data_IF_383406969933
#
_entry.id   IF_383406969933
#
_cell.length_a   1.000
_cell.length_b   1.000
_cell.length_c   1.000
_cell.angle_alpha   90.00
_cell.angle_beta   90.00
_cell.angle_gamma   90.00
#
_symmetry.space_group_name_H-M   'P 1'
#
loop_
_entity.id
_entity.type
_entity.pdbx_description
1 polymer ?
#
# COMPACT_ATOMS: atom_id res chain seq x y z
N UNK A 1 3.27 -23.97 0.57
CA UNK A 1 4.39 -22.63 0.84
C UNK A 1 3.52 -21.76 1.95
N UNK A 2 4.18 -21.74 3.44
CA UNK A 2 3.51 -21.31 4.20
C UNK A 2 3.18 -19.90 4.55
N UNK A 3 1.91 -19.54 3.72
CA UNK A 3 0.95 -18.41 3.55
C UNK A 3 0.29 -18.09 5.10
N UNK A 4 1.07 -17.11 5.27
CA UNK A 4 0.62 -16.04 6.65
C UNK A 4 -0.46 -16.17 6.87
N UNK A 5 -0.95 -16.63 8.52
CA UNK A 5 -2.32 -16.34 8.69
C UNK A 5 -3.00 -15.34 9.06
N UNK A 6 -4.23 -14.92 8.24
CA UNK A 6 -4.84 -13.87 7.91
C UNK A 6 -4.24 -12.67 9.13
N UNK A 7 -3.86 -11.75 8.80
CA UNK A 7 -3.27 -10.45 9.71
C UNK A 7 -4.72 -9.81 10.33
N UNK A 8 -5.03 -9.51 11.25
CA UNK A 8 -5.76 -8.54 11.41
C UNK A 8 -5.29 -8.05 12.27
N UNK A 9 -5.09 -6.75 11.58
CA UNK A 9 -4.37 -5.30 12.58
C UNK A 9 -6.31 -4.91 12.94
N UNK A 10 -6.39 -5.01 14.17
CA UNK A 10 -7.75 -3.89 15.02
C UNK A 10 -6.73 -3.02 15.79
N UNK A 11 -6.76 -1.67 15.45
CA UNK A 11 -7.55 -0.42 16.34
C UNK A 11 -8.77 -0.05 16.73
N UNK A 12 -8.86 0.62 17.34
CA UNK A 12 -10.43 1.04 18.07
C UNK A 12 -10.93 1.98 17.43
N UNK A 13 -12.32 0.71 16.77
CA UNK A 13 -13.12 1.38 15.65
C UNK A 13 -12.79 0.85 14.11
N UNK A 14 -11.65 0.83 13.78
CA UNK A 14 -10.96 0.25 12.79
C UNK A 14 -10.12 -0.66 12.88
N UNK A 15 -10.16 -2.04 11.52
CA UNK A 15 -9.63 -3.21 11.34
C UNK A 15 -9.57 -2.85 9.67
N UNK A 16 -8.60 -3.98 9.59
CA UNK A 16 -7.60 -3.97 8.03
C UNK A 16 -7.18 -5.56 8.13
N UNK A 17 -7.80 -6.50 7.49
CA UNK A 17 -8.12 -7.70 7.42
C UNK A 17 -7.45 -7.84 6.18
N UNK A 18 -5.88 -9.17 5.89
CA UNK A 18 -5.76 -9.80 4.10
C UNK A 18 -6.66 -10.88 4.29
N UNK A 19 -7.15 -10.36 2.93
CA UNK A 19 -7.99 -11.25 2.45
C UNK A 19 -7.84 -12.19 1.21
N UNK A 20 -6.66 -12.68 1.38
CA UNK A 20 -5.73 -13.09 0.02
C UNK A 20 -5.91 -14.65 0.49
N UNK A 21 -6.40 -15.41 0.91
CA UNK A 21 -6.73 -17.21 1.11
C UNK A 21 -8.00 -17.01 0.37
N UNK A 22 -8.44 -18.71 -0.14
CA UNK A 22 -9.27 -19.22 -0.45
C UNK A 22 -10.12 -18.03 -2.00
N UNK A 23 -9.07 -17.47 -2.76
CA UNK A 23 -9.95 -17.09 -3.97
C UNK A 23 -9.73 -18.26 -4.71
N UNK A 24 -10.75 -18.33 -5.85
CA UNK A 24 -10.93 -18.73 -7.39
C UNK A 24 -10.58 -18.34 -8.52
N UNK A 25 -9.44 -18.34 -9.37
CA UNK A 25 -8.97 -18.22 -10.90
C UNK A 25 -9.87 -18.96 -11.91
N UNK A 26 -10.53 -17.86 -12.62
CA UNK A 26 -11.04 -18.39 -14.42
C UNK A 26 -10.09 -17.64 -15.45
N UNK A 27 -9.14 -18.58 -16.17
CA UNK A 27 -9.44 -18.25 -17.03
C UNK A 27 -10.02 -18.04 -18.42
N UNK A 28 -11.06 -16.87 -18.52
CA UNK A 28 -11.93 -16.84 -19.30
C UNK A 28 -11.50 -15.01 -19.55
N UNK A 29 -12.36 -14.36 -20.99
CA UNK A 29 -11.86 -13.13 -20.92
C UNK A 29 -13.44 -12.69 -21.30
N UNK A 30 -14.57 -13.13 -21.11
CA UNK A 30 -16.11 -12.84 -20.80
C UNK A 30 -15.98 -11.47 -20.19
N UNK A 31 -16.76 -10.38 -20.94
CA UNK A 31 -16.93 -9.60 -19.80
C UNK A 31 -18.70 -9.80 -19.31
N UNK A 32 -19.11 -10.97 -19.22
CA UNK A 32 -20.25 -11.34 -18.67
C UNK A 32 -20.14 -11.99 -17.17
N UNK A 33 -20.42 -11.37 -16.01
CA UNK A 33 -20.60 -12.25 -14.79
C UNK A 33 -21.07 -13.80 -14.82
N UNK A 34 -22.32 -13.33 -15.23
CA UNK A 34 -23.09 -14.49 -15.54
C UNK A 34 -22.75 -15.36 -16.50
N UNK A 35 -21.73 -15.37 -17.05
CA UNK A 35 -21.28 -16.17 -18.32
C UNK A 35 -20.22 -16.62 -17.23
N UNK A 36 -19.49 -15.45 -16.46
CA UNK A 36 -17.99 -16.27 -15.92
C UNK A 36 -18.35 -17.33 -14.66
N UNK A 37 -19.45 -16.90 -14.51
CA UNK A 37 -19.99 -17.72 -13.23
C UNK A 37 -20.89 -19.44 -13.19
N UNK A 38 -21.38 -19.36 -14.72
CA UNK A 38 -21.74 -21.03 -15.27
C UNK A 38 -20.78 -21.40 -15.63
N UNK A 39 -19.37 -20.87 -15.83
CA UNK A 39 -18.29 -22.05 -16.43
C UNK A 39 -17.96 -22.56 -14.82
N UNK A 40 -16.95 -23.73 -14.96
CA UNK A 40 -17.01 -24.88 -14.00
C UNK A 40 -15.31 -25.07 -13.93
N UNK A 41 -14.45 -24.20 -14.75
CA UNK A 41 -13.41 -24.53 -14.76
C UNK A 41 -12.34 -23.16 -13.59
N UNK A 42 -13.02 -23.25 -12.39
CA UNK A 42 -12.41 -22.03 -11.62
C UNK A 42 -11.34 -23.04 -10.73
N UNK A 43 -9.84 -22.58 -10.54
CA UNK A 43 -9.34 -22.72 -10.23
C UNK A 43 -8.82 -22.26 -8.61
N UNK A 44 -8.56 -23.01 -7.46
CA UNK A 44 -8.31 -22.48 -6.34
C UNK A 44 -7.25 -21.47 -6.02
N UNK A 45 -7.00 -20.83 -5.70
CA UNK A 45 -5.36 -19.85 -5.60
C UNK A 45 -5.72 -19.08 -4.31
N UNK A 46 -4.55 -18.69 -3.92
CA UNK A 46 -4.70 -17.20 -2.72
C UNK A 46 -3.49 -16.61 -3.65
N UNK A 47 -3.70 -15.59 -3.30
CA UNK A 47 -3.38 -13.89 -3.61
C UNK A 47 -1.81 -14.09 -2.63
N UNK A 48 -0.47 -12.99 -3.05
CA UNK A 48 -0.67 -12.28 -4.80
C UNK A 48 -0.87 -13.99 -6.06
N UNK A 49 -1.29 -13.52 -7.01
CA UNK A 49 -1.64 -14.21 -7.93
C UNK A 49 -1.45 -13.47 -9.84
N UNK A 50 -0.53 -14.36 -9.89
CA UNK A 50 -0.18 -14.14 -11.76
C UNK A 50 -0.81 -14.94 -12.38
N UNK A 51 -1.34 -15.03 -13.78
CA UNK A 51 -1.51 -15.96 -14.32
C UNK A 51 0.28 -16.53 -15.77
N UNK A 52 0.45 -15.24 -15.54
CA UNK A 52 2.06 -14.99 -15.81
C UNK A 52 3.16 -15.83 -14.44
N UNK A 53 3.30 -16.14 -14.02
CA UNK A 53 4.06 -16.84 -13.45
C UNK A 53 5.02 -17.83 -13.92
N UNK A 54 4.62 -18.08 -15.56
CA UNK A 54 5.72 -19.74 -16.13
C UNK A 54 6.11 -18.98 -17.37
N UNK A 55 4.95 -18.65 -18.24
CA UNK A 55 4.65 -18.24 -19.28
C UNK A 55 5.48 -17.03 -20.24
N UNK A 56 5.61 -16.29 -18.84
CA UNK A 56 6.54 -14.96 -19.06
C UNK A 56 8.61 -15.69 -19.61
N UNK A 57 8.59 -16.42 -18.72
CA UNK A 57 10.03 -17.10 -19.05
C UNK A 57 10.02 -18.36 -19.16
N UNK A 58 8.65 -18.86 -20.45
CA UNK A 58 9.08 -19.98 -21.24
C UNK A 58 10.19 -19.75 -21.93
N UNK A 59 10.45 -21.13 -22.93
CA UNK A 59 11.29 -21.13 -24.21
C UNK A 59 10.97 -20.91 -25.69
N UNK A 60 9.32 -20.66 -25.16
CA UNK A 60 8.54 -20.20 -26.58
C UNK A 60 8.23 -18.44 -26.69
N UNK A 61 8.86 -18.11 -27.08
CA UNK A 61 8.43 -16.66 -26.96
C UNK A 61 6.97 -16.29 -27.14
N UNK A 62 6.74 -15.02 -26.03
CA UNK A 62 5.68 -14.36 -25.74
C UNK A 62 4.92 -14.98 -24.34
N UNK A 63 3.71 -14.15 -23.85
CA UNK A 63 3.04 -14.63 -23.25
C UNK A 63 1.78 -13.96 -22.98
N UNK A 64 0.97 -14.88 -22.10
CA UNK A 64 -0.38 -14.36 -22.43
C UNK A 64 -0.58 -13.18 -21.64
N UNK A 65 -1.89 -12.43 -22.86
CA UNK A 65 -2.31 -10.97 -23.23
C UNK A 65 -3.93 -10.93 -23.11
N UNK A 66 -4.32 -11.03 -21.66
CA UNK A 66 -6.03 -11.44 -22.06
C UNK A 66 -6.58 -10.83 -20.82
N UNK A 67 -7.99 -11.10 -20.36
CA UNK A 67 -8.66 -11.31 -19.50
C UNK A 67 -8.55 -12.39 -18.02
N UNK A 68 -9.17 -12.38 -17.59
CA UNK A 68 -9.13 -13.36 -16.76
C UNK A 68 -10.16 -12.77 -15.39
N UNK A 69 -10.96 -13.51 -14.80
CA UNK A 69 -11.91 -13.39 -13.11
C UNK A 69 -11.11 -14.28 -11.98
N UNK A 70 -11.36 -13.47 -11.00
CA UNK A 70 -10.83 -13.96 -9.25
C UNK A 70 -12.37 -13.73 -8.86
N UNK A 71 -12.70 -14.86 -8.07
CA UNK A 71 -13.81 -14.90 -7.46
C UNK A 71 -13.30 -14.78 -5.62
N UNK A 72 -14.13 -14.36 -4.45
CA UNK A 72 -13.89 -14.58 -3.33
C UNK A 72 -15.68 -14.71 -2.97
N UNK A 73 -15.44 -15.94 -1.97
CA UNK A 73 -16.63 -15.64 -1.17
C UNK A 73 -16.21 -15.17 0.35
N UNK A 74 -17.05 -14.18 0.60
CA UNK A 74 -15.98 -13.61 1.68
C UNK A 74 -17.35 -13.32 3.06
N UNK A 75 -17.25 -13.86 4.26
CA UNK A 75 -18.02 -14.33 5.41
C UNK A 75 -17.46 -12.87 6.47
N UNK A 76 -19.38 -12.07 6.13
CA UNK A 76 -19.20 -11.02 7.28
C UNK A 76 -20.03 -10.98 7.95
N UNK A 77 -19.80 -11.42 9.64
CA UNK A 77 -20.87 -12.12 10.37
C UNK A 77 -21.62 -11.17 10.97
N UNK A 78 -21.51 -9.41 10.86
CA UNK A 78 -21.95 -8.39 11.27
C UNK A 78 -21.83 -7.37 10.42
N UNK A 79 -22.71 -6.99 9.76
CA UNK A 79 -22.31 -5.54 9.54
C UNK A 79 -22.89 -4.26 10.20
N UNK A 80 -22.10 -3.67 10.21
CA UNK A 80 -22.91 -2.72 11.74
C UNK A 80 -23.20 -1.38 10.48
N UNK A 81 -24.23 -0.89 10.74
CA UNK A 81 -25.38 0.58 10.36
C UNK A 81 -23.94 1.38 10.40
N UNK A 82 -23.16 2.34 11.64
CA UNK A 82 -22.54 2.80 11.96
C UNK A 82 -20.71 2.67 11.22
N UNK A 83 -20.61 1.45 10.67
CA UNK A 83 -18.95 1.45 9.93
C UNK A 83 -19.14 1.58 8.36
N UNK A 84 -18.22 1.88 7.62
CA UNK A 84 -17.78 1.98 6.28
C UNK A 84 -17.05 0.26 6.05
N UNK A 85 -17.57 0.13 4.68
CA UNK A 85 -16.49 -1.50 4.48
C UNK A 85 -15.80 -0.90 3.49
N UNK A 86 -15.05 -1.70 3.48
CA UNK A 86 -13.86 -0.83 2.06
C UNK A 86 -12.82 -2.15 1.42
N UNK A 87 -12.70 -2.54 -0.07
CA UNK A 87 -11.70 -3.45 -0.45
C UNK A 87 -10.19 -1.99 -0.68
N UNK A 88 -9.46 -2.84 -0.11
CA UNK A 88 -8.26 -2.26 -0.46
C UNK A 88 -7.50 -2.85 -1.17
N UNK A 89 -7.04 -2.90 -2.71
CA UNK A 89 -6.09 -3.53 -3.67
C UNK A 89 -5.09 -2.66 -4.20
N UNK A 90 -3.57 -3.34 -3.73
CA UNK A 90 -2.61 -3.06 -3.76
C UNK A 90 -1.77 -2.80 -4.73
N UNK A 91 -2.04 -3.63 -5.87
CA UNK A 91 -2.14 -3.73 -6.81
C UNK A 91 -2.33 -5.04 -7.97
N UNK A 92 -3.68 -5.06 -9.08
CA UNK A 92 -4.01 -4.94 -9.88
C UNK A 92 -3.92 -4.72 -11.57
N UNK A 93 -2.59 -5.99 -11.74
CA UNK A 93 -2.63 -5.39 -13.55
C UNK A 93 -3.30 -5.84 -14.44
N UNK A 94 -4.14 -5.04 -15.77
CA UNK A 94 -3.81 -3.96 -15.37
C UNK A 94 -4.70 -2.71 -15.36
N UNK A 95 -6.00 -3.17 -15.94
CA UNK A 95 -7.49 -2.65 -16.02
C UNK A 95 -8.18 -3.91 -14.72
N UNK A 96 -8.88 -3.17 -14.00
CA UNK A 96 -9.89 -4.73 -13.01
C UNK A 96 -11.47 -3.65 -12.92
N UNK A 97 -12.61 -4.48 -13.15
CA UNK A 97 -13.85 -4.28 -12.62
C UNK A 97 -14.04 -5.23 -11.73
N UNK A 98 -14.80 -4.51 -10.45
CA UNK A 98 -15.19 -5.21 -9.07
C UNK A 98 -16.33 -5.01 -8.96
N UNK A 99 -17.07 -6.22 -8.60
CA UNK A 99 -18.53 -6.85 -8.41
C UNK A 99 -18.51 -7.29 -6.96
N UNK A 100 -19.69 -7.09 -6.47
CA UNK A 100 -20.02 -7.55 -5.08
C UNK A 100 -21.59 -7.94 -4.96
N UNK A 101 -21.96 -8.86 -5.07
CA UNK A 101 -23.14 -9.32 -4.85
C UNK A 101 -23.87 -9.80 -6.69
N UNK A 102 -23.08 -9.59 -7.14
CA UNK A 102 -23.34 -8.97 -8.54
C UNK A 102 -23.78 -7.68 -9.28
N UNK A 103 -23.57 -6.57 -7.99
CA UNK A 103 -23.32 -5.06 -8.74
C UNK A 103 -22.19 -4.68 -9.15
N UNK A 104 -21.70 -4.03 -9.74
CA UNK A 104 -20.66 -3.61 -10.06
C UNK A 104 -20.35 -2.02 -9.24
N UNK A 105 -19.50 -2.36 -8.08
CA UNK A 105 -18.72 -1.48 -7.21
C UNK A 105 -17.51 -0.57 -7.59
N UNK A 106 -17.30 -0.57 -8.68
CA UNK A 106 -16.14 -0.10 -9.52
C UNK A 106 -14.64 -0.54 -10.38
N UNK A 107 -13.65 0.29 -10.18
CA UNK A 107 -12.52 -0.88 -10.83
C UNK A 107 -11.39 0.24 -11.43
N UNK A 108 -10.49 0.06 -11.95
CA UNK A 108 -9.08 0.64 -11.48
C UNK A 108 -8.45 0.20 -13.21
N UNK A 109 -7.47 1.39 -13.63
CA UNK A 109 -6.91 1.16 -14.89
C UNK A 109 -5.66 1.85 -14.11
N UNK A 110 -4.95 0.92 -13.89
CA UNK A 110 -3.17 1.04 -13.64
C UNK A 110 -2.76 -0.21 -12.63
N UNK A 111 -1.89 -0.45 -13.24
CA UNK A 111 -1.18 -1.82 -12.55
C UNK A 111 -0.73 -2.03 -11.12
N UNK A 112 -0.19 -0.73 -10.50
CA UNK A 112 1.17 -0.73 -9.44
C UNK A 112 0.97 0.16 -8.53
N UNK A 113 -0.35 1.00 -8.51
CA UNK A 113 -0.39 1.73 -7.98
C UNK A 113 -1.80 1.06 -6.98
N UNK A 114 -2.06 1.63 -5.55
CA UNK A 114 -3.32 0.70 -4.73
C UNK A 114 -4.49 1.58 -4.79
N UNK A 115 -5.15 0.49 -4.74
CA UNK A 115 -7.25 1.76 -4.88
C UNK A 115 -7.84 1.11 -3.85
N UNK A 116 -9.52 1.96 -3.63
CA UNK A 116 -9.89 1.73 -2.89
C UNK A 116 -11.02 1.81 -3.27
N UNK A 117 -12.30 0.68 -2.66
CA UNK A 117 -13.25 0.63 -3.34
C UNK A 117 -14.81 0.31 -2.24
N UNK A 118 -15.42 1.33 -2.01
CA UNK A 118 -16.61 1.15 -1.05
C UNK A 118 -17.49 0.37 -1.47
N UNK A 119 -17.52 -1.17 -0.29
CA UNK A 119 -18.44 -1.82 -1.02
C UNK A 119 -19.65 -1.73 0.51
N UNK A 120 -19.78 -0.58 1.20
CA UNK A 120 -20.81 -0.69 2.44
C UNK A 120 -22.20 -1.15 1.83
N UNK A 121 -22.70 -0.26 0.54
CA UNK A 121 -23.62 -1.08 0.00
C UNK A 121 -24.09 -1.67 -1.16
N UNK A 122 -22.72 -2.65 -0.85
CA UNK A 122 -23.37 -3.80 -1.81
C UNK A 122 -23.25 -4.94 -0.82
N UNK A 123 -22.72 -5.12 0.27
CA UNK A 123 -22.37 -6.43 1.25
C UNK A 123 -23.62 -6.49 1.95
N UNK A 124 -24.02 -7.58 2.15
CA UNK A 124 -25.04 -8.26 3.82
C UNK A 124 -24.46 -9.25 4.74
N UNK A 125 -25.40 -9.05 5.76
CA UNK A 125 -24.74 -10.54 7.09
C UNK A 125 -24.26 -11.52 5.93
N UNK A 126 -23.36 -12.24 6.83
CA UNK A 126 -22.94 -13.22 6.26
C UNK A 126 -22.49 -13.22 4.74
N UNK A 127 -22.66 -14.17 4.08
CA UNK A 127 -21.69 -14.78 2.86
C UNK A 127 -21.60 -13.23 1.85
N UNK A 128 -20.82 -13.06 1.17
CA UNK A 128 -20.65 -12.39 0.19
C UNK A 128 -20.20 -12.70 -0.98
N UNK A 129 -20.07 -12.54 -1.96
CA UNK A 129 -19.69 -13.16 -3.14
C UNK A 129 -18.76 -12.12 -4.04
N UNK A 130 -17.75 -11.88 -3.87
CA UNK A 130 -16.89 -11.06 -4.59
C UNK A 130 -16.03 -11.34 -6.39
N UNK A 131 -16.43 -10.62 -7.26
CA UNK A 131 -15.49 -10.71 -8.24
C UNK A 131 -14.61 -9.96 -8.76
N UNK A 132 -13.77 -10.22 -9.43
CA UNK A 132 -13.22 -9.13 -10.07
C UNK A 132 -12.46 -9.73 -11.39
N UNK A 133 -13.07 -8.85 -12.65
CA UNK A 133 -12.32 -9.46 -13.82
C UNK A 133 -11.34 -8.49 -13.72
N UNK A 134 -10.05 -9.26 -14.26
CA UNK A 134 -8.69 -8.41 -14.21
C UNK A 134 -8.06 -8.32 -16.05
N UNK A 135 -7.55 -7.56 -16.54
CA UNK A 135 -7.23 -7.83 -18.01
C UNK A 135 -6.09 -6.65 -18.25
N UNK A 136 -4.80 -7.72 -18.80
CA UNK A 136 -4.07 -7.34 -19.01
C UNK A 136 -3.48 -7.09 -20.74
N UNK A 137 -4.30 -7.45 -21.51
CA UNK A 137 -4.49 -7.62 -22.68
C UNK A 137 -3.79 -5.80 -23.21
N UNK A 138 -3.22 -5.84 -24.79
CA UNK A 138 -2.54 -4.48 -25.54
C UNK A 138 -4.10 -3.50 -25.06
N UNK A 139 -3.52 -2.34 -24.56
CA UNK A 139 -3.85 -1.05 -24.38
C UNK A 139 -2.84 0.28 -24.76
N UNK A 140 -2.86 0.68 -26.30
CA UNK A 140 -1.60 1.87 -26.32
C UNK A 140 -2.08 3.32 -25.45
N UNK A 141 -3.43 3.26 -24.93
CA UNK A 141 -3.81 4.22 -24.01
C UNK A 141 -3.41 4.05 -22.38
N UNK A 142 -2.92 2.95 -22.24
CA UNK A 142 -2.31 2.54 -21.07
C UNK A 142 -0.62 2.22 -21.05
N UNK A 143 -0.51 2.95 -20.06
CA UNK A 143 0.93 2.58 -19.04
C UNK A 143 0.97 1.64 -18.49
N UNK A 144 2.33 0.40 -18.59
CA UNK A 144 3.25 0.55 -19.58
C UNK A 144 3.16 0.41 -21.15
N UNK A 145 3.80 0.64 -21.98
CA UNK A 145 4.19 0.77 -23.50
C UNK A 145 4.23 -0.90 -23.33
N UNK A 146 3.95 -1.51 -24.36
CA UNK A 146 4.00 -2.80 -24.60
C UNK A 146 5.87 -3.31 -25.56
N UNK A 147 6.34 -1.55 -25.44
CA UNK A 147 7.93 -2.15 -26.03
C UNK A 147 8.72 -2.14 -24.91
N UNK A 148 8.47 -1.77 -23.36
CA UNK A 148 9.20 -1.64 -22.56
C UNK A 148 9.80 -3.46 -22.36
N UNK A 149 10.77 -3.48 -21.77
CA UNK A 149 11.73 -3.97 -21.51
C UNK A 149 11.64 -5.08 -20.32
N UNK A 150 10.36 -5.20 -19.78
CA UNK A 150 9.74 -5.85 -19.20
C UNK A 150 8.28 -6.67 -19.06
N UNK A 151 8.00 -7.82 -18.49
CA UNK A 151 7.05 -8.48 -18.47
C UNK A 151 5.79 -7.42 -17.90
N UNK A 152 4.51 -7.33 -18.24
CA UNK A 152 3.05 -6.92 -17.83
C UNK A 152 2.54 -7.78 -17.34
N UNK A 153 2.74 -8.18 -16.28
CA UNK A 153 2.22 -9.70 -15.60
C UNK A 153 0.73 -9.17 -15.43
N UNK A 154 -0.35 -10.26 -15.49
CA UNK A 154 -1.97 -9.87 -15.17
C UNK A 154 -2.05 -10.85 -13.98
N UNK A 155 -2.93 -10.19 -13.60
CA UNK A 155 -3.57 -10.65 -11.75
C UNK A 155 -3.51 -9.55 -10.93
N UNK A 156 -3.63 -10.26 -9.62
CA UNK A 156 -4.36 -9.62 -8.43
C UNK A 156 -2.74 -9.91 -8.03
N UNK A 157 -1.51 -9.18 -8.05
CA UNK A 157 -0.47 -8.76 -8.26
C UNK A 157 0.01 -8.47 -6.61
N UNK A 158 -0.78 -8.17 -6.07
CA UNK A 158 -0.20 -7.84 -4.65
C UNK A 158 -1.26 -7.59 -3.79
N UNK A 159 -1.43 -7.76 -2.51
CA UNK A 159 -2.53 -8.23 -1.36
C UNK A 159 -3.83 -7.29 -1.29
N UNK A 160 -4.76 -8.17 -1.41
CA UNK A 160 -5.88 -7.86 -0.96
C UNK A 160 -6.47 -7.48 0.32
N UNK A 161 -6.99 -6.10 0.74
CA UNK A 161 -7.76 -6.15 2.45
C UNK A 161 -8.91 -5.62 2.62
N UNK A 162 -9.64 -6.70 3.53
CA UNK A 162 -10.87 -6.19 4.12
C UNK A 162 -10.46 -4.75 4.81
N UNK A 163 -10.59 -3.41 4.92
CA UNK A 163 -11.06 -2.60 5.85
C UNK A 163 -12.25 -1.80 5.90
N UNK A 164 -12.14 -1.83 7.74
CA UNK A 164 -13.64 -1.28 8.31
C UNK A 164 -13.04 -0.59 9.05
N UNK A 165 -14.02 0.92 9.29
CA UNK A 165 -13.53 2.05 9.78
C UNK A 165 -15.22 2.68 10.11
N UNK A 166 -15.18 3.67 11.58
CA UNK A 166 -16.40 4.07 11.62
C UNK A 166 -17.19 5.32 10.66
N UNK A 167 -18.54 5.27 10.09
CA UNK A 167 -18.65 6.51 9.20
C UNK A 167 -18.09 8.10 9.78
N UNK A 168 -17.61 8.20 11.02
CA UNK A 168 -16.92 9.18 11.33
C UNK A 168 -15.41 8.85 11.39
N UNK A 169 -14.65 9.17 10.54
CA UNK A 169 -13.31 8.56 10.67
C UNK A 169 -12.11 9.76 10.24
N UNK A 170 -10.76 9.29 10.42
CA UNK A 170 -9.55 9.80 9.52
C UNK A 170 -9.37 9.56 8.54
N UNK A 171 -9.05 10.24 7.77
CA UNK A 171 -8.47 9.94 6.28
C UNK A 171 -6.95 10.98 5.66
N UNK A 172 -6.61 10.26 4.24
CA UNK A 172 -5.66 11.51 3.89
C UNK A 172 -4.24 11.76 4.97
N UNK A 173 -4.07 11.18 6.32
CA UNK A 173 -2.74 11.62 7.04
C UNK A 173 -1.51 11.75 6.29
N UNK A 174 -0.68 12.92 6.04
CA UNK A 174 0.51 13.27 5.75
C UNK A 174 0.68 14.12 6.45
N UNK A 175 2.58 13.49 6.58
CA UNK A 175 3.30 14.02 7.38
C UNK A 175 4.80 14.73 6.62
N UNK A 176 5.01 15.73 6.88
CA UNK A 176 6.18 16.13 6.60
C UNK A 176 7.26 16.46 7.68
N UNK A 177 8.28 16.77 7.52
CA UNK A 177 9.42 17.36 8.55
C UNK A 177 10.11 18.45 8.43
N UNK A 178 9.66 19.27 8.16
CA UNK A 178 10.25 20.80 8.23
C UNK A 178 11.41 21.38 9.06
N UNK A 179 12.22 21.97 8.89
CA UNK A 179 13.51 22.28 9.71
C UNK A 179 14.19 21.44 10.30
N UNK A 180 14.39 20.17 9.88
CA UNK A 180 15.60 19.21 10.61
C UNK A 180 16.94 19.59 10.48
N UNK A 181 17.46 19.34 11.74
CA UNK A 181 18.47 19.50 12.39
C UNK A 181 19.28 19.10 13.29
N UNK A 182 20.39 18.64 13.40
CA UNK A 182 21.17 18.32 14.33
C UNK A 182 20.73 17.99 15.98
N UNK A 183 20.28 19.52 16.47
CA UNK A 183 19.43 19.81 17.70
C UNK A 183 18.22 19.88 17.75
N UNK A 184 17.32 19.70 16.75
CA UNK A 184 15.70 20.28 16.19
C UNK A 184 15.62 19.69 15.63
N UNK A 185 13.99 19.13 15.38
CA UNK A 185 12.92 19.13 14.73
C UNK A 185 11.71 19.49 14.42
N UNK A 186 11.24 19.74 13.39
CA UNK A 186 9.54 19.73 13.63
C UNK A 186 9.02 18.97 12.30
N UNK A 187 7.75 18.45 13.25
CA UNK A 187 6.89 17.49 12.13
C UNK A 187 5.38 18.39 12.06
N UNK A 188 4.88 18.33 11.11
CA UNK A 188 3.73 19.02 10.41
C UNK A 188 3.01 17.73 9.92
N UNK A 189 1.62 17.27 10.60
CA UNK A 189 0.87 16.81 10.18
C UNK A 189 -0.59 17.42 9.41
N UNK A 190 -1.04 17.12 8.18
CA UNK A 190 -2.53 17.03 7.68
C UNK A 190 -3.21 16.12 7.27
N UNK A 191 -4.44 16.23 7.68
CA UNK A 191 -5.71 15.03 7.72
C UNK A 191 -6.87 15.76 7.78
N UNK A 192 -7.80 14.72 7.01
CA UNK A 192 -9.56 14.81 6.71
C UNK A 192 -10.29 13.73 8.05
N UNK A 193 -10.76 14.83 8.63
CA UNK A 193 -12.29 13.96 9.08
C UNK A 193 -13.39 14.01 8.52
N UNK A 194 -14.01 12.88 8.36
CA UNK A 194 -14.69 12.56 7.56
C UNK A 194 -15.99 12.48 8.31
N UNK A 195 -17.39 12.97 8.28
CA UNK A 195 -18.18 13.03 9.29
C UNK A 195 -18.44 13.60 9.93
N UNK A 196 -17.75 14.82 10.45
CA UNK A 196 -17.12 15.53 11.62
C UNK A 196 -18.35 15.58 12.75
N UNK A 197 -18.57 14.82 13.70
CA UNK A 197 -19.50 15.38 15.01
C UNK A 197 -19.05 16.68 15.91
N UNK A 198 -19.99 17.11 16.29
CA UNK A 198 -19.40 18.67 17.22
C UNK A 198 -19.08 17.81 18.40
N UNK A 199 -19.21 16.76 19.21
CA UNK A 199 -18.09 16.61 20.29
C UNK A 199 -17.01 15.68 20.01
N UNK A 200 -16.16 15.90 18.75
CA UNK A 200 -15.20 15.21 18.32
C UNK A 200 -14.22 15.90 18.82
N UNK A 201 -13.23 15.46 19.30
CA UNK A 201 -11.63 15.42 19.65
C UNK A 201 -10.47 14.75 19.17
N UNK A 202 -9.45 15.42 18.76
CA UNK A 202 -8.18 14.86 18.69
C UNK A 202 -6.91 14.71 19.29
N UNK A 203 -6.30 13.78 19.65
CA UNK A 203 -4.95 13.20 20.41
C UNK A 203 -4.04 12.69 19.66
N UNK A 204 -3.17 13.52 19.00
CA UNK A 204 -1.84 13.43 18.00
C UNK A 204 -0.68 12.94 19.48
N UNK A 205 -0.17 11.87 19.23
CA UNK A 205 0.95 11.60 19.95
C UNK A 205 2.11 10.96 19.30
N UNK A 206 3.36 11.54 19.54
CA UNK A 206 4.31 11.59 18.82
C UNK A 206 5.58 10.57 19.87
N UNK A 207 5.40 8.84 19.25
CA UNK A 207 5.95 8.15 19.89
C UNK A 207 7.50 7.72 19.57
N UNK A 208 8.48 7.11 20.00
CA UNK A 208 9.48 6.91 19.81
C UNK A 208 9.95 5.25 19.71
N UNK A 209 10.65 4.69 19.04
CA UNK A 209 10.91 3.06 18.83
C UNK A 209 10.79 2.35 19.61
N UNK A 210 10.79 3.03 21.20
CA UNK A 210 10.70 2.22 22.12
C UNK A 210 9.05 2.09 22.99
N UNK A 211 8.30 3.07 22.36
CA UNK A 211 6.77 3.43 22.92
C UNK A 211 7.16 4.58 23.49
N UNK A 212 8.11 5.24 24.04
CA UNK A 212 8.30 6.13 24.72
C UNK A 212 7.63 7.62 23.96
N UNK A 213 6.46 8.34 24.58
CA UNK A 213 6.05 9.32 24.37
C UNK A 213 6.86 10.08 24.52
N UNK A 214 7.09 10.92 23.26
CA UNK A 214 8.00 12.37 23.01
C UNK A 214 7.05 13.94 23.20
N UNK A 215 5.79 13.84 22.41
CA UNK A 215 5.23 15.12 22.97
C UNK A 215 3.50 14.45 22.30
N UNK A 216 2.76 15.13 23.06
CA UNK A 216 1.53 14.81 22.64
C UNK A 216 0.57 16.07 22.50
N UNK A 217 -0.56 16.58 21.88
CA UNK A 217 -1.04 17.43 21.71
C UNK A 217 -2.77 16.96 21.70
N UNK A 218 -3.92 17.66 22.41
CA UNK A 218 -4.82 16.95 22.35
C UNK A 218 -5.41 18.78 21.52
N UNK A 219 -6.68 18.33 20.84
CA UNK A 219 -6.93 19.91 20.20
C UNK A 219 -9.08 19.78 20.22
N UNK A 220 -9.47 20.35 20.81
CA UNK A 220 -10.71 20.88 21.01
C UNK A 220 -11.37 21.46 19.36
N UNK A 221 -12.52 21.69 19.64
CA UNK A 221 -13.41 22.74 18.66
C UNK A 221 -12.40 22.39 16.98
N UNK A 222 -11.90 21.35 16.88
CA UNK A 222 -11.72 20.63 15.39
C UNK A 222 -12.57 20.52 14.01
N UNK A 223 -11.86 20.99 13.13
CA UNK A 223 -12.57 21.19 11.88
C UNK A 223 -12.30 19.94 10.89
N UNK A 224 -13.15 19.46 10.01
CA UNK A 224 -12.91 18.51 8.67
C UNK A 224 -11.36 18.46 8.41
N UNK A 225 -10.61 19.49 8.14
CA UNK A 225 -9.33 19.63 7.43
C UNK A 225 -8.78 19.75 8.69
N UNK A 226 -7.70 19.33 9.64
CA UNK A 226 -6.91 19.60 10.44
C UNK A 226 -5.39 19.36 9.90
N UNK A 227 -4.89 20.61 10.91
CA UNK A 227 -3.11 20.62 10.94
C UNK A 227 -2.75 20.14 12.22
N UNK A 228 -1.92 19.40 12.51
CA UNK A 228 -1.40 19.13 13.62
C UNK A 228 0.31 19.59 13.92
N UNK A 229 1.05 20.81 14.81
CA UNK A 229 2.16 20.96 14.74
C UNK A 229 2.99 20.91 15.47
N UNK A 230 3.93 19.59 15.04
CA UNK A 230 4.98 19.37 17.01
C UNK A 230 6.35 20.13 16.39
N UNK A 231 6.49 20.87 17.11
CA UNK A 231 7.27 22.18 16.98
C UNK A 231 8.48 22.10 18.03
N UNK A 232 9.87 22.49 18.07
CA UNK A 232 10.85 22.70 19.00
C UNK A 232 11.31 21.29 19.57
N UNK A 233 11.23 20.20 18.79
CA UNK A 233 11.65 18.78 19.60
C UNK A 233 13.25 18.65 19.11
N UNK A 234 13.48 18.37 20.79
CA UNK A 234 14.87 18.26 21.06
C UNK A 234 15.45 16.70 21.17
N UNK A 235 16.81 16.66 21.00
CA UNK A 235 17.14 15.38 21.74
C UNK A 235 16.56 13.73 20.06
N UNK A 236 15.74 14.35 19.39
CA UNK A 236 15.30 13.66 18.05
C UNK A 236 16.77 12.98 17.44
N UNK A 237 16.83 11.83 17.18
CA UNK A 237 17.56 10.64 16.53
C UNK A 237 16.94 10.31 15.47
N UNK A 238 18.22 11.17 14.13
CA UNK A 238 17.85 11.21 12.80
C UNK A 238 17.95 9.65 12.05
N UNK A 239 17.25 10.04 11.22
CA UNK A 239 16.85 8.58 10.19
C UNK A 239 18.24 8.80 9.27
N UNK A 240 18.92 7.83 9.10
CA UNK A 240 20.35 7.70 8.57
C UNK A 240 20.67 6.31 8.13
N UNK A 241 21.00 6.47 6.58
CA UNK A 241 21.13 5.16 6.07
C UNK A 241 21.96 4.09 7.08
N UNK A 242 22.99 4.70 7.71
CA UNK A 242 23.39 3.23 9.11
C UNK A 242 22.79 3.25 10.66
N UNK A 243 21.26 3.92 10.50
CA UNK A 243 21.17 4.11 11.63
C UNK A 243 18.97 4.28 11.42
N UNK A 244 18.76 3.82 11.09
CA UNK A 244 17.58 4.23 10.52
C UNK A 244 16.31 4.31 11.50
N UNK A 245 16.61 5.28 12.26
CA UNK A 245 15.56 5.09 12.88
C UNK A 245 14.55 6.07 12.83
N UNK A 246 13.58 5.06 13.24
CA UNK A 246 11.94 5.77 12.79
C UNK A 246 11.03 6.01 14.33
N UNK A 247 10.48 6.63 14.32
CA UNK A 247 9.14 7.34 15.18
C UNK A 247 7.88 6.88 14.58
N UNK A 248 6.65 6.49 15.83
CA UNK A 248 5.27 6.98 15.10
C UNK A 248 4.56 7.69 15.65
N UNK A 249 3.81 8.56 14.82
CA UNK A 249 2.92 9.74 15.01
C UNK A 249 1.72 8.86 14.97
N UNK A 250 1.14 9.17 16.30
CA UNK A 250 -0.01 7.94 16.18
C UNK A 250 -1.21 9.28 16.67
N UNK A 251 -2.22 9.11 15.60
CA UNK A 251 -3.51 10.43 15.83
C UNK A 251 -4.76 9.73 16.23
N UNK A 252 -5.55 9.60 17.11
CA UNK A 252 -6.79 9.49 17.54
C UNK A 252 -8.15 10.26 17.38
N UNK A 253 -9.26 9.75 16.90
CA UNK A 253 -10.29 10.67 17.03
C UNK A 253 -11.20 10.19 17.86
N UNK A 254 -11.40 11.28 18.74
CA UNK A 254 -12.10 10.99 20.54
C UNK A 254 -13.60 11.26 20.14
N UNK A 255 -14.75 10.17 20.85
CA UNK A 255 -15.92 11.13 20.61
C UNK A 255 -16.43 10.63 22.53
N UNK A 256 -16.49 11.88 23.20
CA UNK A 256 -16.87 12.14 24.97
C UNK A 256 -15.77 11.07 25.38
N UNK A 257 -14.59 11.60 25.02
CA UNK A 257 -13.12 10.83 25.66
C UNK A 257 -12.83 8.91 24.97
N UNK A 258 -13.77 8.92 24.51
CA UNK A 258 -13.56 7.71 23.76
C UNK A 258 -12.98 6.99 22.41
N UNK A 259 -12.30 6.56 22.24
CA UNK A 259 -11.37 6.69 20.88
C UNK A 259 -12.26 6.03 20.31
N UNK A 260 -12.63 6.36 19.08
CA UNK A 260 -13.51 6.00 17.86
C UNK A 260 -12.72 5.42 16.32
N UNK A 261 -11.99 6.08 16.40
CA UNK A 261 -10.46 5.43 15.69
C UNK A 261 -9.58 6.20 15.56
N UNK A 262 -8.55 5.62 14.84
CA UNK A 262 -7.32 5.79 14.74
C UNK A 262 -6.44 5.18 13.87
N UNK A 263 -5.37 6.28 13.68
CA UNK A 263 -4.46 6.03 12.89
C UNK A 263 -2.68 6.34 12.33
N UNK A 264 -2.13 5.88 12.21
CA UNK A 264 -0.56 6.02 12.57
C UNK A 264 0.68 6.10 11.46
N UNK A 265 1.31 6.69 11.40
CA UNK A 265 2.35 7.07 10.04
C UNK A 265 3.79 6.76 11.06
N UNK A 266 4.72 6.11 10.28
CA UNK A 266 6.00 6.07 10.65
C UNK A 266 6.74 7.21 10.21
N UNK A 267 7.75 7.81 11.39
CA UNK A 267 8.46 8.74 10.77
C UNK A 267 9.82 8.98 10.74
N UNK A 268 10.60 8.91 9.77
CA UNK A 268 12.38 9.54 10.13
C UNK A 268 12.36 11.06 9.86
N UNK A 269 13.15 11.62 10.95
CA UNK A 269 13.65 12.67 10.90
C UNK A 269 14.99 12.68 10.12
N UNK A 270 15.10 13.76 9.23
CA UNK A 270 16.32 13.65 8.28
C UNK A 270 16.15 14.57 7.25
N UNK A 271 17.32 15.05 6.57
CA UNK A 271 16.97 16.22 5.18
C UNK A 271 18.25 16.22 4.41
N UNK A 272 18.02 16.19 3.09
CA UNK A 272 19.22 15.85 2.09
C UNK A 272 19.20 16.98 1.59
N UNK A 273 20.24 17.59 0.66
CA UNK A 273 21.23 18.31 -0.05
C UNK A 273 21.71 17.29 -1.50
N UNK A 274 21.11 18.05 -2.59
CA UNK A 274 21.76 18.25 -4.06
C UNK A 274 22.37 19.21 -4.07
N UNK A 275 24.35 19.54 -3.76
CA UNK A 275 24.72 20.53 -4.07
C UNK A 275 24.74 21.04 -5.66
N UNK A 276 24.63 22.26 -5.98
CA UNK A 276 25.08 22.54 -7.20
C UNK A 276 26.72 21.97 -8.28
N UNK A 277 26.58 21.33 -8.49
CA UNK A 277 27.66 20.62 -9.39
C UNK A 277 28.31 19.96 -8.28
N UNK A 278 27.63 19.56 -7.22
CA UNK A 278 28.78 18.40 -6.47
C UNK A 278 27.88 17.37 -5.98
N UNK A 279 27.95 16.94 -5.18
CA UNK A 279 27.71 15.81 -4.17
C UNK A 279 26.06 16.11 -3.41
N UNK A 280 25.49 14.72 -3.00
CA UNK A 280 24.79 14.21 -2.06
C UNK A 280 24.95 14.13 -0.73
N UNK A 281 24.36 15.02 -0.24
CA UNK A 281 24.51 15.09 1.63
C UNK A 281 23.41 14.49 2.17
N UNK A 282 23.63 13.98 3.17
CA UNK A 282 22.10 13.18 3.94
C UNK A 282 22.59 14.01 5.49
N UNK A 283 21.67 14.42 6.08
CA UNK A 283 21.91 15.11 7.46
C UNK A 283 23.19 16.05 7.42
N UNK A 284 23.44 17.03 6.53
CA UNK A 284 24.84 17.52 6.60
C UNK A 284 26.16 16.96 6.01
N UNK A 285 25.98 15.56 6.23
CA UNK A 285 27.36 14.49 5.46
C UNK A 285 27.32 14.18 4.16
N UNK A 286 28.07 14.39 3.58
CA UNK A 286 28.38 14.17 1.97
C UNK A 286 28.47 12.64 2.28
N UNK A 287 27.26 11.96 1.41
CA UNK A 287 27.37 10.91 1.32
C UNK A 287 27.33 10.40 0.01
N UNK A 288 28.15 9.07 -0.56
CA UNK A 288 28.46 8.85 -2.14
C UNK A 288 26.71 7.54 -1.98
N UNK A 289 26.18 7.62 -2.52
CA UNK A 289 24.99 7.34 -3.35
C UNK A 289 25.42 5.72 -4.08
N UNK A 290 25.31 4.41 -3.31
CA UNK A 290 25.58 3.36 -4.02
C UNK A 290 24.85 2.46 -4.52
N UNK A 291 24.48 2.82 -5.58
CA UNK A 291 22.99 2.05 -5.68
C UNK A 291 22.57 0.74 -6.51
N UNK A 292 21.11 0.02 -6.88
CA UNK A 292 21.13 -0.52 -7.50
C UNK A 292 19.56 -0.48 -8.31
N UNK A 293 19.08 -1.19 -8.68
CA UNK A 293 17.66 -1.28 -9.28
C UNK A 293 16.92 -2.18 -8.93
N UNK A 294 15.90 -2.87 -8.65
CA UNK A 294 15.28 -3.91 -8.18
C UNK A 294 13.47 -3.71 -9.41
N UNK A 295 13.38 -4.84 -9.65
CA UNK A 295 11.83 -5.65 -10.64
C UNK A 295 11.18 -5.93 -9.40
N UNK A 296 10.45 -6.09 -10.00
CA UNK A 296 8.83 -6.69 -8.71
C UNK A 296 8.23 -8.18 -9.47
N UNK A 297 9.66 -8.68 -10.07
CA UNK A 297 9.59 -10.41 -10.20
C UNK A 297 10.53 -11.32 -9.55
N UNK A 298 10.07 -12.79 -9.19
CA UNK A 298 10.81 -13.74 -8.92
C UNK A 298 10.81 -14.88 -9.59
N UNK A 299 11.26 -15.55 -9.36
CA UNK A 299 11.50 -17.09 -10.46
C UNK A 299 9.88 -17.83 -9.88
N UNK A 300 9.44 -18.25 -10.73
CA UNK A 300 8.38 -19.47 -10.54
C UNK A 300 6.94 -18.64 -9.72
N UNK A 301 7.27 -17.33 -9.91
CA UNK A 301 5.51 -16.50 -9.00
C UNK A 301 5.72 -15.17 -10.00
N UNK A 302 6.33 -14.92 -10.77
CA UNK A 302 7.00 -13.81 -11.74
C UNK A 302 6.52 -12.36 -10.65
N UNK A 303 5.18 -11.05 -11.03
CA UNK A 303 5.42 -10.40 -10.35
C UNK A 303 4.37 -10.88 -9.10
N UNK A 304 3.77 -12.32 -8.52
CA UNK A 304 2.78 -12.44 -7.12
C UNK A 304 4.30 -12.66 -6.05
N UNK A 305 4.58 -11.90 -5.66
CA UNK A 305 5.63 -12.44 -4.89
C UNK A 305 5.17 -11.77 -3.56
N UNK A 306 5.69 -12.74 -2.26
CA UNK A 306 4.53 -12.77 -0.95
C UNK A 306 5.62 -11.16 -0.07
N UNK A 307 5.32 -10.35 0.81
CA UNK A 307 5.99 -9.73 1.17
C UNK A 307 7.63 -10.22 2.28
N UNK A 308 7.59 -11.52 2.53
CA UNK A 308 8.61 -12.22 2.48
C UNK A 308 10.11 -11.84 1.60
N UNK A 309 9.73 -12.86 0.54
CA UNK A 309 10.00 -12.40 -0.49
C UNK A 309 10.77 -11.17 -1.22
N UNK A 310 9.75 -10.03 -1.25
CA UNK A 310 10.27 -8.41 -1.14
C UNK A 310 11.30 -8.23 0.05
N UNK A 311 10.97 -8.11 1.40
CA UNK A 311 12.01 -8.23 2.29
C UNK A 311 13.52 -9.08 2.11
N UNK A 312 13.10 -10.03 1.48
CA UNK A 312 14.55 -10.86 1.66
C UNK A 312 15.19 -10.03 0.41
N UNK A 313 14.52 -10.04 -0.59
CA UNK A 313 15.57 -8.92 -1.76
C UNK A 313 15.88 -7.54 -1.10
N UNK A 314 15.35 -6.68 -0.42
CA UNK A 314 15.74 -5.65 0.40
C UNK A 314 17.01 -5.72 1.29
N UNK A 315 16.93 -6.72 1.93
CA UNK A 315 17.87 -7.26 2.64
C UNK A 315 19.27 -7.65 1.87
N UNK A 316 19.10 -8.50 0.90
CA UNK A 316 19.98 -8.76 0.11
C UNK A 316 20.51 -7.61 -0.66
N UNK A 317 20.24 -6.53 -0.72
CA UNK A 317 20.64 -5.37 -1.16
C UNK A 317 21.36 -4.38 -0.31
N UNK A 318 20.62 -4.34 0.60
CA UNK A 318 21.49 -3.67 1.58
C UNK A 318 22.33 -4.36 2.33
N UNK A 319 22.83 -5.93 2.32
CA UNK A 319 23.81 -6.18 2.73
C UNK A 319 25.15 -6.34 1.84
N UNK A 320 24.77 -6.55 0.52
CA UNK A 320 25.78 -6.07 -0.46
C UNK A 320 26.49 -4.82 -0.52
N UNK A 321 25.83 -3.77 0.60
CA UNK A 321 26.46 -2.33 0.83
C UNK A 321 25.83 -1.55 0.07
N UNK A 322 24.97 -1.83 -0.69
CA UNK A 322 24.13 -0.48 -1.35
C UNK A 322 22.85 0.41 0.04
N UNK A 323 23.38 1.74 -0.51
CA UNK A 323 22.50 2.72 0.28
C UNK A 323 21.17 3.71 -0.37
N UNK A 324 21.10 3.18 -1.28
CA UNK A 324 20.26 3.54 -2.41
C UNK A 324 19.55 2.68 -3.21
N UNK A 325 18.49 2.45 -3.67
CA UNK A 325 17.68 1.90 -4.68
C UNK A 325 16.52 2.43 -5.45
N UNK A 326 17.09 2.13 -6.74
CA UNK A 326 15.73 3.13 -7.70
C UNK A 326 14.81 1.86 -8.26
N UNK A 327 13.62 2.01 -7.47
CA UNK A 327 12.55 1.17 -8.28
C UNK A 327 12.12 1.27 -9.09
N UNK A 328 12.50 0.86 -10.26
CA UNK A 328 12.06 1.08 -11.82
C UNK A 328 10.90 -0.26 -12.22
N UNK A 329 9.91 -0.21 -12.97
CA UNK A 329 9.79 1.00 -13.55
C UNK A 329 8.36 1.84 -13.22
N UNK A 330 8.07 1.28 -11.73
CA UNK A 330 6.89 2.07 -11.57
C UNK A 330 7.10 2.06 -10.35
N UNK A 331 5.54 2.50 -9.29
CA UNK A 331 5.49 2.28 -7.68
C UNK A 331 5.63 1.25 -7.68
N UNK A 332 6.28 0.42 -6.37
CA UNK A 332 6.38 -0.95 -6.18
C UNK A 332 5.35 -1.45 -5.01
N UNK A 333 5.92 -2.71 -3.94
CA UNK A 333 4.51 -3.12 -2.95
C UNK A 333 4.78 -2.26 -2.12
N UNK A 334 3.78 -1.82 -0.95
CA UNK A 334 4.18 -1.08 0.24
C UNK A 334 5.02 -2.07 1.03
N UNK A 335 5.26 -3.61 0.93
CA UNK A 335 6.53 -3.75 1.90
C UNK A 335 7.88 -3.43 1.65
N UNK A 336 7.94 -3.26 0.33
CA UNK A 336 9.14 -3.05 -0.54
C UNK A 336 9.77 -1.41 -0.01
N UNK A 337 8.79 -0.32 0.17
CA UNK A 337 9.08 1.18 0.65
C UNK A 337 9.52 0.83 2.44
N UNK A 338 8.73 0.05 3.27
CA UNK A 338 8.42 -0.01 4.78
C UNK A 338 10.08 -0.44 4.81
N UNK A 339 10.10 -1.22 3.87
CA UNK A 339 11.79 -2.36 4.10
C UNK A 339 12.80 -0.99 3.61
N UNK A 340 12.39 -0.58 2.69
CA UNK A 340 13.82 0.69 2.44
C UNK A 340 13.84 1.59 3.70
N UNK A 341 12.75 1.93 4.71
CA UNK A 341 13.01 2.93 5.43
C UNK A 341 13.58 2.40 6.81
N UNK A 342 12.85 0.77 6.97
CA UNK A 342 13.33 0.45 7.98
C UNK A 342 14.86 -0.15 8.12
N UNK A 343 15.40 -0.23 6.63
CA UNK A 343 16.65 -1.02 6.29
C UNK A 343 17.71 0.48 6.08
N UNK A 344 17.13 1.55 6.01
CA UNK A 344 18.19 2.81 5.68
C UNK A 344 18.42 2.86 4.42
N UNK A 345 17.46 2.50 3.14
CA UNK A 345 17.77 2.90 2.13
C UNK A 345 16.93 3.68 1.39
N UNK A 346 17.41 4.68 1.14
CA UNK A 346 17.23 6.31 0.05
C UNK A 346 16.38 5.18 -1.21
N UNK A 347 15.26 5.91 -1.56
CA UNK A 347 14.89 5.53 -2.54
C UNK A 347 14.53 6.59 -3.50
N UNK A 348 14.78 6.15 -4.93
CA UNK A 348 14.49 6.92 -5.86
C UNK A 348 13.05 6.23 -6.44
N UNK A 349 11.56 6.47 -6.54
CA UNK A 349 10.19 6.15 -7.00
C UNK A 349 10.25 6.82 -8.16
N UNK A 350 9.49 5.94 -9.36
CA UNK A 350 9.08 6.57 -10.39
C UNK A 350 7.33 6.12 -11.07
N UNK A 351 6.73 7.00 -11.35
CA UNK A 351 5.77 6.94 -12.13
C UNK A 351 6.27 6.41 -13.22
N UNK A 352 5.34 5.01 -14.09
CA UNK A 352 5.67 4.43 -15.51
C UNK A 352 6.01 5.90 -16.44
N UNK A 353 7.27 6.13 -16.82
CA UNK A 353 7.03 7.07 -17.88
C UNK A 353 8.30 6.75 -18.24
N UNK A 354 8.06 5.43 -19.59
CA UNK A 354 8.89 5.22 -20.48
C UNK A 354 9.18 6.44 -21.52
N UNK A 355 10.01 7.38 -20.97
CA UNK A 355 10.79 8.58 -21.91
C UNK A 355 11.58 7.62 -22.29
N UNK A 356 11.82 6.16 -23.73
CA UNK A 356 13.13 6.33 -24.43
C UNK A 356 13.20 7.20 -24.92
N UNK A 357 14.51 7.04 -24.94
CA UNK A 357 15.49 8.37 -25.27
C UNK A 357 15.93 7.54 -27.00
#
# INVERSE_FOLDING_TARGET
MVSCNATTEKKQGRSKTNINKEWQYLENNTNSTAQALALASWQDINLPHTWNALDATDVTPGYRRSAGWYKKELNIPTVASNQIYQLYFEGVNITSEVYVNGKNVGGHIGGYIGFNIDITDAISQGNNTILVRVDNGNNPEVIPSQKSDFFIFGGITRDVWLETFPKEHLSNLKVSTPNVTNNNANLLATLTINNLSDNSTIKAILIDKNGTEIQSQKLENINSNLEISFNDLKDIKLWDTDNPYLYTLKVQLLQNDTTIDEISESIGFRWFEFKDYGAFYLNGKRLLLRGTHRHEEHAGVGAAMSNAQHRADMELIKDMGANFVRLAHYPQDPEVYKACNELGLLVWDELHGAVEV
#
